data_IF_723630757797
#
_entry.id   IF_723630757797
#
_cell.length_a   1.000
_cell.length_b   1.000
_cell.length_c   1.000
_cell.angle_alpha   90.00
_cell.angle_beta   90.00
_cell.angle_gamma   90.00
#
_symmetry.space_group_name_H-M   'P 1'
#
loop_
_entity.id
_entity.type
_entity.pdbx_description
1 polymer ?
#
# COMPACT_ATOMS: atom_id res chain seq x y z
N UNK A 1 39.31 -3.78 79.81
CA UNK A 1 40.07 -2.83 79.86
C UNK A 1 39.31 -1.99 78.57
N UNK A 2 38.48 -0.87 78.90
CA UNK A 2 38.30 0.40 77.99
C UNK A 2 39.75 0.72 77.15
N UNK A 3 39.52 0.60 76.01
CA UNK A 3 40.88 1.20 74.90
C UNK A 3 40.72 2.62 75.07
N UNK A 4 41.67 3.58 75.04
CA UNK A 4 41.99 4.52 74.87
C UNK A 4 41.27 4.91 73.79
N UNK A 5 40.37 5.56 73.57
CA UNK A 5 39.42 5.88 72.09
C UNK A 5 39.69 7.13 71.21
N UNK A 6 40.65 7.21 70.48
CA UNK A 6 40.84 8.43 70.07
C UNK A 6 39.77 9.47 69.38
N UNK A 7 38.99 10.33 70.70
CA UNK A 7 37.69 10.99 69.98
C UNK A 7 37.70 12.04 69.42
N UNK A 8 39.08 12.17 68.82
CA UNK A 8 39.40 13.95 67.47
C UNK A 8 39.52 13.16 66.73
N UNK A 9 40.30 11.67 66.26
CA UNK A 9 39.92 11.06 64.93
C UNK A 9 38.89 11.59 64.17
N UNK A 10 39.72 12.31 62.92
CA UNK A 10 38.13 12.41 61.87
C UNK A 10 37.42 11.21 61.26
N UNK A 11 38.03 10.09 61.84
CA UNK A 11 37.04 8.93 61.37
C UNK A 11 35.92 8.34 63.00
N UNK A 12 36.72 9.05 63.69
CA UNK A 12 35.46 8.81 64.96
C UNK A 12 34.31 9.41 64.42
N UNK A 13 33.53 8.55 64.68
CA UNK A 13 31.53 9.04 64.24
C UNK A 13 31.05 9.13 65.09
N UNK A 14 30.94 9.07 66.52
CA UNK A 14 30.66 9.57 67.60
C UNK A 14 30.57 8.06 68.69
N UNK A 15 29.78 8.05 69.66
CA UNK A 15 29.43 7.37 70.87
C UNK A 15 28.12 6.94 71.26
N UNK A 16 27.64 5.91 71.08
CA UNK A 16 26.56 5.44 71.22
C UNK A 16 25.81 4.50 72.00
N UNK A 17 24.84 4.89 72.45
CA UNK A 17 24.64 3.36 73.35
C UNK A 17 24.42 1.52 73.00
N UNK A 18 23.84 1.65 71.58
CA UNK A 18 24.23 0.38 70.96
C UNK A 18 24.17 0.64 69.59
N UNK A 19 24.95 -0.92 68.77
CA UNK A 19 25.07 -1.37 67.52
C UNK A 19 23.70 -0.61 66.37
N UNK A 20 22.40 -0.48 67.29
CA UNK A 20 21.15 -0.62 66.66
C UNK A 20 21.05 1.07 65.90
N UNK A 21 21.81 2.02 67.10
CA UNK A 21 21.79 3.74 67.17
C UNK A 21 22.58 3.95 66.05
N UNK A 22 23.80 2.97 65.75
CA UNK A 22 24.93 3.42 65.15
C UNK A 22 23.98 3.21 63.57
N UNK A 23 23.85 1.89 63.45
CA UNK A 23 23.00 1.51 61.77
C UNK A 23 22.13 2.00 61.43
N UNK A 24 21.30 2.77 62.82
CA UNK A 24 19.85 3.45 62.22
C UNK A 24 21.13 5.01 61.69
N UNK A 25 21.71 5.45 62.30
CA UNK A 25 22.42 6.72 61.75
C UNK A 25 23.40 6.53 60.56
N UNK A 26 24.03 5.58 60.68
CA UNK A 26 25.00 5.02 59.15
C UNK A 26 24.43 3.35 58.73
N UNK A 27 23.04 3.92 58.01
CA UNK A 27 22.27 3.10 57.22
C UNK A 27 23.13 1.99 55.77
N UNK A 28 23.67 2.61 55.80
CA UNK A 28 24.99 2.09 54.62
C UNK A 28 26.03 1.66 55.13
N UNK A 29 26.29 1.46 56.81
CA UNK A 29 27.63 2.01 56.80
C UNK A 29 28.70 3.03 56.93
N UNK A 30 29.84 2.69 57.29
CA UNK A 30 30.86 3.85 57.40
C UNK A 30 31.78 3.23 56.37
N UNK A 31 33.15 4.07 56.11
CA UNK A 31 34.08 3.97 55.31
C UNK A 31 35.51 3.00 55.99
N UNK A 32 36.08 2.72 55.20
CA UNK A 32 37.42 1.95 55.97
C UNK A 32 38.37 3.08 57.15
N UNK A 33 38.03 2.49 57.90
CA UNK A 33 38.82 3.31 59.00
C UNK A 33 37.84 4.08 59.78
N UNK A 34 36.70 3.78 59.31
CA UNK A 34 35.49 4.46 60.57
C UNK A 34 35.39 3.72 61.77
N UNK A 35 35.31 4.51 62.61
CA UNK A 35 35.12 3.64 64.41
C UNK A 35 33.57 4.47 65.02
N UNK A 36 33.44 3.50 66.01
CA UNK A 36 32.34 4.53 66.77
C UNK A 36 32.77 3.61 68.10
N UNK A 37 32.16 4.64 68.97
CA UNK A 37 32.22 4.27 70.83
C UNK A 37 30.77 3.65 71.18
N UNK A 38 31.06 2.44 71.39
CA UNK A 38 29.95 1.70 72.02
C UNK A 38 30.07 1.20 73.51
N UNK A 39 29.80 1.44 74.82
CA UNK A 39 29.94 0.86 75.65
C UNK A 39 31.25 0.80 76.25
N UNK A 40 32.21 2.08 75.90
CA UNK A 40 33.60 2.75 76.09
C UNK A 40 34.65 1.58 75.03
N UNK A 41 33.98 0.78 74.38
CA UNK A 41 34.29 0.08 73.43
C UNK A 41 34.79 0.88 71.72
N UNK A 42 35.86 0.74 71.07
CA UNK A 42 35.67 0.91 69.60
C UNK A 42 35.17 -0.19 68.80
N UNK A 43 34.54 -0.11 67.93
CA UNK A 43 33.59 -0.82 66.72
C UNK A 43 33.71 0.07 65.27
N UNK A 44 34.77 -0.89 64.97
CA UNK A 44 35.56 -0.04 63.60
C UNK A 44 34.50 -1.05 62.17
N UNK A 45 34.29 0.01 61.83
CA UNK A 45 33.68 -0.30 60.57
C UNK A 45 34.77 -1.33 59.21
N UNK A 46 34.12 -2.91 58.88
CA UNK A 46 34.71 -3.56 58.30
C UNK A 46 33.73 -3.54 56.81
N UNK A 47 34.43 -3.11 55.50
CA UNK A 47 33.75 -3.16 54.54
C UNK A 47 33.40 -4.10 53.48
N UNK A 48 34.12 -5.02 53.79
CA UNK A 48 34.48 -6.72 53.62
C UNK A 48 32.85 -7.59 53.65
N UNK A 49 32.86 -7.29 55.19
CA UNK A 49 31.28 -7.92 55.76
C UNK A 49 30.35 -6.53 55.91
N UNK A 50 30.50 -5.53 55.90
CA UNK A 50 29.27 -4.88 55.63
C UNK A 50 28.80 -4.50 57.07
N UNK A 51 29.88 -4.45 58.59
CA UNK A 51 29.18 -4.25 59.58
C UNK A 51 30.62 -3.41 60.37
N UNK A 52 29.76 -3.41 61.30
CA UNK A 52 31.18 -2.44 62.13
C UNK A 52 31.23 -3.77 63.17
N UNK A 53 32.87 -4.26 64.03
CA UNK A 53 33.27 -5.06 64.56
C UNK A 53 34.45 -4.30 65.30
N UNK A 54 34.09 -5.03 66.75
CA UNK A 54 35.30 -4.51 67.75
C UNK A 54 36.13 -5.07 67.00
N UNK A 55 36.65 -6.00 66.49
CA UNK A 55 37.91 -6.73 66.27
C UNK A 55 37.82 -7.49 64.10
N UNK A 56 38.63 -7.95 64.24
CA UNK A 56 39.00 -8.63 62.72
C UNK A 56 38.13 -9.74 63.30
N UNK A 57 37.82 -10.30 64.53
CA UNK A 57 37.10 -11.65 64.67
C UNK A 57 36.04 -11.52 65.16
N UNK A 58 35.64 -10.61 65.90
CA UNK A 58 33.95 -10.53 66.70
C UNK A 58 33.87 -8.98 65.99
N UNK A 59 32.24 -9.60 65.15
CA UNK A 59 31.28 -8.66 64.37
C UNK A 59 30.58 -8.25 65.73
N UNK A 60 30.38 -6.95 65.66
CA UNK A 60 29.64 -6.45 66.88
C UNK A 60 28.04 -6.67 67.03
N UNK A 61 27.64 -7.17 65.87
CA UNK A 61 25.80 -7.62 66.51
C UNK A 61 25.78 -8.68 66.77
N UNK A 62 26.96 -9.65 66.58
CA UNK A 62 27.18 -11.06 67.38
C UNK A 62 27.55 -10.76 68.83
N UNK A 63 28.34 -10.24 69.32
CA UNK A 63 29.45 -9.20 70.23
C UNK A 63 28.31 -8.69 71.38
N UNK A 64 26.75 -8.05 70.69
CA UNK A 64 25.84 -7.51 71.67
C UNK A 64 25.13 -8.90 72.15
N UNK A 65 25.01 -9.31 70.49
CA UNK A 65 24.37 -10.75 71.17
C UNK A 65 24.49 -11.80 71.98
N UNK A 66 25.80 -11.85 72.26
CA UNK A 66 26.01 -12.58 72.77
C UNK A 66 26.91 -12.48 74.17
N UNK A 67 27.05 -10.78 74.16
CA UNK A 67 26.99 -10.34 75.87
C UNK A 67 25.22 -9.91 76.55
N UNK A 68 24.29 -9.90 75.78
CA UNK A 68 23.05 -9.94 76.15
C UNK A 68 22.32 -11.27 76.69
N UNK A 69 22.85 -11.96 75.60
CA UNK A 69 22.53 -13.66 76.36
C UNK A 69 23.58 -14.37 77.61
N UNK A 70 24.96 -13.64 77.41
CA UNK A 70 25.23 -14.07 78.88
C UNK A 70 24.63 -12.89 79.83
N UNK A 71 24.24 -11.99 80.01
CA UNK A 71 23.66 -10.87 80.88
C UNK A 71 22.31 -11.90 81.35
N UNK A 72 21.68 -12.12 80.31
CA UNK A 72 20.38 -13.03 80.71
C UNK A 72 20.62 -14.13 81.82
N UNK A 73 22.01 -15.27 80.97
CA UNK A 73 22.26 -16.01 81.87
C UNK A 73 23.04 -16.00 83.46
N UNK A 74 23.62 -14.60 83.66
CA UNK A 74 23.57 -14.38 84.70
C UNK A 74 22.65 -14.38 85.59
N UNK A 75 21.31 -14.05 85.42
CA UNK A 75 19.68 -13.66 86.20
C UNK A 75 19.61 -14.74 86.32
N UNK A 76 19.79 -16.16 85.47
CA UNK A 76 19.28 -17.21 85.99
C UNK A 76 20.60 -18.34 87.04
N UNK A 77 21.66 -17.26 87.41
CA UNK A 77 22.25 -17.83 88.31
C UNK A 77 21.74 -18.39 89.73
N UNK A 78 21.99 -19.95 89.99
CA UNK A 78 21.11 -20.26 91.18
C UNK A 78 19.87 -20.81 90.95
N UNK A 79 19.37 -20.41 89.81
CA UNK A 79 17.92 -21.52 89.62
C UNK A 79 18.51 -22.66 88.67
N UNK A 80 17.14 -23.72 89.40
CA UNK A 80 17.17 -24.83 88.73
C UNK A 80 17.11 -25.19 87.48
N UNK A 81 17.21 -25.36 86.31
CA UNK A 81 17.18 -25.84 85.33
C UNK A 81 15.57 -27.01 85.25
N UNK A 82 14.76 -26.72 84.82
CA UNK A 82 13.64 -27.66 84.40
C UNK A 82 13.01 -28.54 83.31
N UNK A 83 13.57 -27.86 82.31
CA UNK A 83 13.54 -28.73 80.66
C UNK A 83 13.34 -27.24 79.86
N UNK A 84 12.13 -28.07 78.79
CA UNK A 84 12.11 -27.13 77.65
C UNK A 84 10.81 -27.07 77.67
N UNK A 85 9.54 -26.19 78.26
CA UNK A 85 8.38 -26.05 78.42
C UNK A 85 7.81 -25.74 76.76
N UNK A 86 6.06 -26.04 76.63
CA UNK A 86 5.58 -25.94 75.47
C UNK A 86 4.37 -25.17 76.27
N UNK A 87 3.56 -24.55 75.27
CA UNK A 87 2.87 -23.61 75.95
C UNK A 87 1.61 -24.26 76.84
N UNK A 88 1.38 -25.65 76.62
CA UNK A 88 1.09 -26.38 78.12
C UNK A 88 1.67 -26.64 79.15
N UNK A 89 2.85 -26.63 79.27
CA UNK A 89 3.62 -27.09 80.21
C UNK A 89 3.41 -26.48 81.56
N UNK A 90 3.01 -27.56 83.03
CA UNK A 90 2.75 -26.93 84.04
C UNK A 90 4.48 -26.86 84.56
N UNK A 91 4.48 -25.60 85.57
CA UNK A 91 5.77 -25.46 85.90
C UNK A 91 6.06 -26.75 87.63
N UNK A 92 7.05 -26.89 87.54
CA UNK A 92 7.11 -27.40 89.25
C UNK A 92 7.33 -26.64 89.93
N UNK A 93 7.08 -27.30 91.28
CA UNK A 93 6.86 -26.31 92.47
C UNK A 93 7.81 -26.75 93.65
N UNK A 94 8.82 -27.78 93.25
CA UNK A 94 10.01 -28.39 93.94
C UNK A 94 11.27 -27.56 94.66
N UNK A 95 11.28 -26.05 93.39
CA UNK A 95 12.59 -25.22 93.66
C UNK A 95 11.84 -24.11 93.70
N UNK A 96 12.30 -23.07 94.80
CA UNK A 96 12.06 -21.42 94.77
C UNK A 96 12.02 -20.20 93.35
N UNK A 97 13.72 -21.09 93.19
CA UNK A 97 14.07 -20.57 91.62
C UNK A 97 14.54 -21.20 90.64
N UNK A 98 13.61 -21.28 89.95
CA UNK A 98 13.85 -22.05 88.52
C UNK A 98 13.44 -21.53 86.99
N UNK A 99 14.03 -21.89 86.04
CA UNK A 99 14.05 -21.81 84.63
C UNK A 99 13.65 -22.99 84.04
N UNK A 100 13.06 -22.72 82.51
CA UNK A 100 12.70 -23.27 81.31
C UNK A 100 13.18 -22.98 80.32
N UNK A 101 13.32 -23.19 79.06
CA UNK A 101 13.51 -23.01 77.88
C UNK A 101 12.35 -22.82 77.22
N UNK A 102 11.64 -21.41 76.34
CA UNK A 102 10.51 -21.91 75.59
C UNK A 102 11.18 -21.36 74.00
N UNK A 103 10.99 -22.37 72.95
CA UNK A 103 11.58 -22.35 71.72
C UNK A 103 10.31 -21.89 70.95
N UNK A 104 8.74 -22.44 71.62
CA UNK A 104 7.83 -22.00 70.72
C UNK A 104 7.32 -20.81 71.04
N UNK A 105 6.66 -19.68 70.05
CA UNK A 105 5.86 -18.80 70.06
C UNK A 105 4.48 -18.86 70.38
N UNK A 106 4.09 -18.07 71.31
CA UNK A 106 2.58 -18.30 71.62
C UNK A 106 2.26 -17.82 73.38
N UNK A 107 1.21 -18.21 73.76
CA UNK A 107 0.85 -17.54 74.98
C UNK A 107 1.09 -18.96 76.11
N UNK A 108 2.01 -18.67 77.31
CA UNK A 108 1.82 -19.99 78.47
C UNK A 108 1.09 -19.40 79.50
N UNK A 109 0.02 -20.34 79.44
CA UNK A 109 -1.03 -19.78 80.59
C UNK A 109 -0.28 -20.08 82.11
N UNK A 110 0.43 -21.46 82.30
CA UNK A 110 0.46 -22.01 83.44
C UNK A 110 1.71 -21.01 83.78
N UNK A 111 2.48 -20.34 83.93
CA UNK A 111 3.79 -19.45 83.77
C UNK A 111 3.23 -18.17 83.67
N UNK A 112 1.93 -17.93 84.80
CA UNK A 112 1.69 -16.63 84.79
C UNK A 112 1.27 -15.68 83.59
N UNK A 113 0.77 -16.14 82.53
CA UNK A 113 0.18 -16.14 81.04
C UNK A 113 1.26 -15.06 80.11
N UNK A 114 2.05 -15.56 80.25
CA UNK A 114 3.46 -14.38 79.58
C UNK A 114 3.39 -15.16 78.05
N UNK A 115 3.38 -13.96 77.29
CA UNK A 115 3.41 -13.84 75.87
C UNK A 115 4.58 -14.36 75.45
N UNK A 116 4.89 -15.18 74.60
CA UNK A 116 6.34 -15.72 74.11
C UNK A 116 6.57 -15.60 72.89
N UNK A 117 7.63 -14.62 72.35
CA UNK A 117 8.07 -14.07 71.02
C UNK A 117 8.73 -16.12 70.38
N UNK A 118 8.73 -15.70 69.00
CA UNK A 118 9.00 -16.91 68.31
C UNK A 118 10.57 -16.89 68.50
N UNK A 119 11.28 -18.10 68.93
CA UNK A 119 12.54 -17.75 69.15
C UNK A 119 13.26 -18.32 70.20
N UNK A 120 14.16 -18.40 71.17
CA UNK A 120 14.62 -19.03 72.55
C UNK A 120 14.56 -18.19 73.10
N UNK A 121 13.56 -18.38 74.17
CA UNK A 121 13.51 -17.84 75.62
C UNK A 121 13.63 -18.41 76.74
N UNK A 122 13.60 -17.84 77.84
CA UNK A 122 14.04 -18.41 79.03
C UNK A 122 12.95 -17.99 79.92
N UNK A 123 12.04 -18.74 80.44
CA UNK A 123 10.57 -18.29 81.53
C UNK A 123 11.85 -18.41 83.01
N UNK A 124 11.86 -17.70 83.45
CA UNK A 124 12.53 -17.79 85.09
C UNK A 124 11.38 -17.10 85.77
N UNK A 125 11.35 -17.65 86.92
CA UNK A 125 10.83 -17.28 88.49
C UNK A 125 11.90 -17.47 89.21
N UNK A 126 11.18 -16.42 90.58
CA UNK A 126 12.83 -16.44 91.74
C UNK A 126 12.03 -17.05 92.96
N UNK A 127 10.77 -17.10 93.20
CA UNK A 127 9.99 -17.26 93.87
C UNK A 127 9.16 -18.50 93.89
N UNK A 128 9.22 -19.16 92.45
CA UNK A 128 7.99 -20.17 92.12
C UNK A 128 6.83 -19.75 91.86
N UNK A 129 6.50 -18.86 91.70
CA UNK A 129 5.22 -17.94 91.65
C UNK A 129 5.20 -16.96 90.45
N UNK A 130 6.23 -16.21 90.39
CA UNK A 130 5.82 -14.99 89.48
C UNK A 130 6.93 -15.19 88.65
N UNK A 131 6.56 -15.10 87.19
CA UNK A 131 7.37 -15.25 86.08
C UNK A 131 7.47 -14.36 85.39
N UNK A 132 8.77 -14.96 84.78
CA UNK A 132 9.38 -13.78 83.24
C UNK A 132 9.67 -14.03 82.45
N UNK A 133 9.89 -13.56 81.10
CA UNK A 133 10.55 -13.97 80.14
C UNK A 133 11.41 -13.19 79.72
N UNK A 134 12.67 -14.18 79.37
CA UNK A 134 13.79 -13.43 78.95
C UNK A 134 13.91 -14.10 77.09
N UNK A 135 13.77 -13.06 76.09
CA UNK A 135 14.16 -13.52 74.81
C UNK A 135 16.00 -13.60 74.52
N UNK A 136 16.55 -14.73 74.27
CA UNK A 136 17.70 -15.09 74.11
C UNK A 136 17.83 -14.86 72.45
N UNK A 137 17.06 -15.36 71.92
CA UNK A 137 17.11 -15.26 70.25
C UNK A 137 15.38 -14.77 69.75
N UNK A 138 15.24 -13.72 68.98
CA UNK A 138 13.97 -12.99 68.48
C UNK A 138 14.04 -13.92 66.74
N UNK A 139 12.94 -14.36 66.39
CA UNK A 139 12.60 -14.85 65.21
C UNK A 139 11.23 -13.98 64.45
N UNK A 140 11.80 -13.38 63.13
CA UNK A 140 10.81 -12.62 62.91
C UNK A 140 9.82 -13.70 61.98
N UNK A 141 8.49 -13.36 61.74
CA UNK A 141 7.76 -14.21 60.97
C UNK A 141 7.41 -13.80 59.80
N UNK A 142 7.98 -12.62 59.48
CA UNK A 142 7.79 -11.85 57.92
C UNK A 142 8.80 -11.32 57.43
N UNK A 143 8.36 -10.84 56.31
CA UNK A 143 9.78 -9.68 55.24
C UNK A 143 9.93 -8.49 55.88
N UNK A 144 11.17 -7.95 55.93
CA UNK A 144 11.03 -6.69 56.53
C UNK A 144 12.36 -6.38 55.75
N UNK A 145 12.77 -5.05 56.09
CA UNK A 145 14.27 -4.34 55.73
C UNK A 145 15.16 -4.45 57.13
N UNK A 146 15.11 -4.93 58.07
CA UNK A 146 15.67 -5.35 59.30
C UNK A 146 17.34 -6.27 58.41
N UNK A 147 18.33 -5.83 59.30
CA UNK A 147 19.77 -6.07 59.09
C UNK A 147 20.22 -6.75 60.43
N UNK A 148 18.97 -7.18 61.42
CA UNK A 148 19.38 -7.66 62.47
C UNK A 148 18.71 -9.23 62.76
N UNK A 149 17.59 -9.14 62.51
CA UNK A 149 16.58 -10.31 63.42
C UNK A 149 16.92 -11.32 61.91
N UNK A 150 16.76 -12.92 62.69
CA UNK A 150 16.86 -13.71 62.33
C UNK A 150 15.22 -14.23 61.91
N UNK A 151 14.89 -14.13 60.52
CA UNK A 151 13.88 -14.13 59.71
C UNK A 151 13.68 -16.28 59.70
N UNK A 152 12.41 -16.66 59.73
CA UNK A 152 11.80 -17.81 59.27
C UNK A 152 12.12 -18.52 57.92
N UNK A 153 12.55 -19.47 57.64
CA UNK A 153 12.36 -20.13 55.97
C UNK A 153 11.33 -20.00 55.59
N UNK A 154 10.07 -20.08 56.23
CA UNK A 154 8.99 -20.16 55.67
C UNK A 154 8.39 -19.23 55.18
N UNK A 155 8.49 -17.64 55.83
CA UNK A 155 8.23 -16.51 55.72
C UNK A 155 9.19 -16.18 54.45
N UNK A 156 10.59 -16.59 54.12
CA UNK A 156 11.00 -16.43 52.85
C UNK A 156 10.83 -16.97 51.80
N UNK A 157 10.00 -18.72 52.44
CA UNK A 157 9.30 -19.25 50.90
C UNK A 157 7.91 -18.80 50.66
N UNK A 158 7.29 -18.48 51.37
CA UNK A 158 6.26 -18.03 51.64
C UNK A 158 6.09 -16.53 50.14
N UNK A 159 7.09 -15.99 50.53
CA UNK A 159 7.40 -14.90 49.67
C UNK A 159 7.74 -14.99 48.33
N UNK A 160 8.80 -15.79 48.39
CA UNK A 160 9.23 -16.26 47.12
C UNK A 160 8.04 -17.04 46.26
N UNK A 161 7.17 -18.08 46.70
CA UNK A 161 6.01 -18.02 45.91
C UNK A 161 5.26 -17.15 45.60
N UNK A 162 4.97 -16.43 46.32
CA UNK A 162 4.02 -15.15 46.08
C UNK A 162 4.53 -14.28 44.61
N UNK A 163 6.17 -13.95 44.48
CA UNK A 163 6.51 -13.43 43.51
C UNK A 163 6.66 -13.92 42.34
N UNK A 164 6.43 -15.17 42.60
CA UNK A 164 6.77 -16.75 41.11
C UNK A 164 5.21 -17.29 40.87
N UNK A 165 4.40 -16.22 41.14
CA UNK A 165 2.89 -16.85 41.05
C UNK A 165 2.98 -16.70 39.67
N UNK A 166 2.59 -17.69 38.89
CA UNK A 166 2.64 -17.88 37.20
C UNK A 166 1.38 -17.21 36.76
N UNK A 167 0.08 -17.78 38.04
CA UNK A 167 -1.06 -16.68 38.03
C UNK A 167 -1.12 -15.67 37.77
N UNK A 168 -0.59 -14.54 39.02
CA UNK A 168 -0.21 -13.40 38.51
C UNK A 168 0.16 -12.72 37.64
N UNK A 169 1.31 -12.83 37.07
CA UNK A 169 2.14 -13.22 35.96
C UNK A 169 1.14 -13.18 34.61
N UNK A 170 0.31 -14.28 34.77
CA UNK A 170 -0.38 -14.74 33.37
C UNK A 170 -2.15 -13.63 33.56
N UNK A 171 -2.62 -12.94 34.16
CA UNK A 171 -3.28 -11.85 34.69
C UNK A 171 -2.92 -10.43 33.98
N UNK A 172 -1.50 -10.50 34.31
CA UNK A 172 -1.25 -8.74 34.29
C UNK A 172 -0.33 -9.07 32.56
N UNK A 173 -0.02 -10.31 31.96
CA UNK A 173 0.24 -10.16 30.62
C UNK A 173 -1.23 -10.23 29.80
N UNK A 174 -2.73 -10.75 30.45
CA UNK A 174 -3.15 -11.27 29.26
C UNK A 174 -4.45 -8.93 29.69
N UNK A 175 -3.65 -8.74 30.42
CA UNK A 175 -4.45 -6.90 30.30
C UNK A 175 -3.52 -6.46 29.08
N UNK A 176 -2.37 -7.25 28.91
CA UNK A 176 -2.17 -6.55 28.00
C UNK A 176 -2.43 -6.80 26.25
N UNK A 177 -3.32 -5.90 26.00
CA UNK A 177 -3.80 -5.96 24.42
C UNK A 177 -3.77 -7.59 23.91
N UNK A 178 -4.88 -7.97 24.27
CA UNK A 178 -5.07 -9.79 23.31
C UNK A 178 -5.00 -9.69 21.79
N UNK A 179 -4.46 -10.60 21.27
CA UNK A 179 -4.43 -10.74 19.48
C UNK A 179 -5.71 -10.82 18.84
N UNK A 180 -6.90 -10.93 19.91
CA UNK A 180 -8.79 -10.69 19.33
C UNK A 180 -8.70 -9.37 19.44
N UNK A 181 -8.83 -8.72 20.22
CA UNK A 181 -9.23 -6.96 20.31
C UNK A 181 -8.43 -6.32 19.27
N UNK A 182 -6.82 -6.70 19.14
CA UNK A 182 -6.17 -6.01 18.33
C UNK A 182 -6.79 -6.25 16.86
N UNK A 183 -6.76 -7.48 16.61
CA UNK A 183 -7.31 -7.78 15.13
C UNK A 183 -8.95 -7.19 14.99
N UNK A 184 -9.32 -7.40 15.87
CA UNK A 184 -10.51 -6.80 15.57
C UNK A 184 -10.30 -4.99 15.30
N UNK A 185 -10.14 -4.18 16.07
CA UNK A 185 -9.80 -3.21 16.00
C UNK A 185 -8.56 -2.50 14.62
N UNK A 186 -8.02 -3.60 14.24
CA UNK A 186 -7.16 -3.73 12.73
C UNK A 186 -8.40 -3.92 11.60
N UNK A 187 -9.38 -4.68 11.75
CA UNK A 187 -9.97 -5.01 10.89
C UNK A 187 -11.24 -3.91 10.82
N UNK A 188 -11.43 -2.98 11.40
CA UNK A 188 -12.35 -1.78 11.95
C UNK A 188 -11.46 -0.50 10.63
N UNK A 189 -10.29 -0.78 10.54
CA UNK A 189 -9.01 0.35 9.63
C UNK A 189 -9.76 -0.40 8.50
N UNK A 190 -9.31 -1.49 8.04
CA UNK A 190 -9.45 -1.98 6.57
C UNK A 190 -10.09 -2.97 6.02
N UNK A 191 -11.84 -3.05 6.68
CA UNK A 191 -12.81 -3.74 6.05
C UNK A 191 -12.85 -3.60 4.36
N UNK A 192 -12.45 -4.84 3.63
CA UNK A 192 -12.54 -4.89 2.02
C UNK A 192 -13.97 -4.39 1.39
N UNK A 193 -15.28 -4.55 2.12
CA UNK A 193 -16.15 -4.07 1.86
C UNK A 193 -16.18 -3.06 2.12
N UNK A 194 -15.92 -2.12 2.40
CA UNK A 194 -15.44 -0.53 2.18
C UNK A 194 -15.00 0.17 1.19
N UNK A 195 -14.07 -0.43 0.16
CA UNK A 195 -13.79 -1.09 -0.57
C UNK A 195 -14.58 -0.91 -2.27
N UNK A 196 -15.50 0.30 -2.70
CA UNK A 196 -16.48 0.21 -3.66
C UNK A 196 -15.65 0.21 -4.87
N UNK A 197 -15.71 -1.24 -6.12
CA UNK A 197 -15.72 -1.47 -7.52
C UNK A 197 -16.58 -0.43 -7.96
N UNK A 198 -17.15 0.30 -7.99
CA UNK A 198 -17.89 1.17 -8.31
C UNK A 198 -17.52 2.77 -8.18
N UNK A 199 -18.48 3.94 -9.04
CA UNK A 199 -18.72 5.22 -8.61
C UNK A 199 -19.99 5.38 -8.37
N UNK A 200 -20.12 6.21 -7.07
CA UNK A 200 -21.36 7.06 -7.09
C UNK A 200 -21.34 8.14 -6.24
N UNK A 201 -22.63 8.29 -5.24
CA UNK A 201 -22.22 9.47 -4.32
C UNK A 201 -22.12 9.23 -3.09
N UNK A 202 -21.25 8.01 -2.41
CA UNK A 202 -21.27 7.68 -1.34
C UNK A 202 -20.07 8.50 -0.75
N UNK A 203 -20.67 9.10 0.59
CA UNK A 203 -19.65 9.87 1.11
C UNK A 203 -19.38 9.32 2.44
N UNK A 204 -19.34 8.11 2.66
CA UNK A 204 -18.64 7.10 3.97
C UNK A 204 -18.24 6.12 2.94
N UNK A 205 -18.08 5.53 2.22
CA UNK A 205 -16.94 4.31 1.73
C UNK A 205 -15.62 5.23 0.98
N UNK A 206 -14.61 4.40 0.61
CA UNK A 206 -13.70 4.47 -0.05
C UNK A 206 -13.79 3.98 -1.75
N UNK A 207 -13.54 4.92 -2.68
CA UNK A 207 -13.38 4.21 -4.02
C UNK A 207 -11.68 3.18 -4.50
N UNK A 208 -11.88 2.18 -4.91
CA UNK A 208 -10.62 1.59 -5.62
C UNK A 208 -10.07 1.65 -6.25
N UNK A 209 -8.94 2.12 -6.50
CA UNK A 209 -7.48 2.46 -7.19
C UNK A 209 -7.42 2.66 -8.76
N UNK A 210 -8.35 0.85 -8.82
CA UNK A 210 -8.81 0.35 -9.88
C UNK A 210 -9.58 1.69 -10.70
N UNK A 211 -10.93 1.61 -10.00
CA UNK A 211 -11.91 1.98 -10.85
C UNK A 211 -11.69 3.44 -10.99
N UNK A 212 -10.78 4.40 -10.26
CA UNK A 212 -10.01 5.43 -10.57
C UNK A 212 -9.60 5.77 -12.02
N UNK A 213 -8.37 4.25 -12.16
CA UNK A 213 -7.50 3.88 -13.80
C UNK A 213 -8.40 4.19 -14.37
N UNK A 214 -9.24 3.09 -14.43
CA UNK A 214 -10.67 2.66 -15.28
C UNK A 214 -10.94 3.79 -16.00
N UNK A 215 -12.02 4.74 -15.30
CA UNK A 215 -12.82 5.82 -15.48
C UNK A 215 -11.65 6.72 -16.11
N UNK A 216 -10.70 7.18 -15.69
CA UNK A 216 -9.60 8.44 -16.07
C UNK A 216 -9.42 8.00 -17.31
N UNK A 217 -9.08 6.52 -17.72
CA UNK A 217 -8.53 5.77 -19.21
C UNK A 217 -9.28 6.10 -19.74
N UNK A 218 -10.69 6.01 -19.65
CA UNK A 218 -12.31 6.05 -20.40
C UNK A 218 -12.15 7.42 -21.14
N UNK A 219 -12.39 8.38 -20.13
CA UNK A 219 -12.55 9.75 -20.13
C UNK A 219 -11.50 9.94 -20.76
N UNK A 220 -9.97 9.75 -20.74
CA UNK A 220 -8.89 10.12 -21.39
C UNK A 220 -9.09 9.62 -22.84
N UNK A 221 -9.59 8.38 -23.65
CA UNK A 221 -10.15 7.81 -25.02
C UNK A 221 -10.53 8.76 -25.31
N UNK A 222 -12.33 9.05 -24.64
CA UNK A 222 -13.10 9.99 -25.12
C UNK A 222 -12.71 11.16 -25.32
N UNK A 223 -12.17 12.28 -24.63
CA UNK A 223 -11.52 13.57 -24.97
C UNK A 223 -10.62 13.70 -25.99
N UNK A 224 -9.70 12.50 -25.81
CA UNK A 224 -8.38 12.59 -26.91
C UNK A 224 -8.52 11.53 -27.71
N UNK A 225 -9.63 11.02 -28.60
CA UNK A 225 -8.96 9.97 -29.11
C UNK A 225 -8.25 10.13 -30.81
N UNK A 226 -8.11 8.87 -31.00
CA UNK A 226 -7.33 8.46 -32.42
C UNK A 226 -7.93 9.15 -33.16
N UNK A 227 -7.17 10.07 -34.15
CA UNK A 227 -7.63 11.15 -35.39
C UNK A 227 -6.60 10.00 -36.56
N UNK A 228 -7.47 9.84 -37.42
CA UNK A 228 -7.01 9.32 -38.52
C UNK A 228 -7.61 9.93 -39.69
N UNK A 229 -6.47 10.57 -40.54
CA UNK A 229 -6.54 11.35 -41.60
C UNK A 229 -6.24 10.22 -43.31
N UNK A 230 -6.86 10.38 -43.89
CA UNK A 230 -6.56 9.72 -45.25
C UNK A 230 -7.00 10.51 -46.62
N UNK A 231 -6.09 11.14 -47.42
CA UNK A 231 -6.41 11.95 -48.97
C UNK A 231 -5.57 11.04 -49.96
N UNK A 232 -6.36 11.30 -51.21
CA UNK A 232 -5.93 10.85 -52.48
C UNK A 232 -5.43 12.22 -53.29
N UNK A 233 -4.57 11.67 -54.16
CA UNK A 233 -4.31 12.95 -55.30
C UNK A 233 -4.77 13.06 -55.93
N UNK A 234 -5.80 11.57 -56.45
CA UNK A 234 -6.66 11.51 -57.53
C UNK A 234 -8.12 10.83 -57.44
N UNK A 235 -8.77 11.60 -56.97
CA UNK A 235 -10.20 11.03 -56.58
C UNK A 235 -11.15 10.09 -57.76
N UNK A 236 -10.69 11.01 -58.90
CA UNK A 236 -11.77 10.76 -59.92
C UNK A 236 -10.17 10.68 -61.45
N UNK A 237 -10.52 9.52 -61.73
CA UNK A 237 -9.88 9.12 -63.64
C UNK A 237 -10.40 8.31 -64.28
N UNK A 238 -10.03 8.06 -65.62
CA UNK A 238 -10.16 7.42 -66.64
C UNK A 238 -10.08 5.97 -66.66
N UNK A 239 -11.25 4.97 -66.78
CA UNK A 239 -11.12 3.82 -66.54
C UNK A 239 -10.62 3.42 -68.35
N UNK A 240 -9.63 2.82 -67.82
CA UNK A 240 -8.50 2.22 -69.08
C UNK A 240 -8.36 1.18 -69.46
N UNK A 241 -8.95 0.09 -68.67
CA UNK A 241 -8.90 -1.22 -68.73
C UNK A 241 -6.87 -1.91 -67.89
N UNK A 242 -6.46 -0.59 -67.70
CA UNK A 242 -4.81 -0.72 -67.18
C UNK A 242 -4.68 -0.14 -66.32
N UNK A 243 -4.16 -0.95 -64.98
CA UNK A 243 -3.66 -0.79 -63.81
C UNK A 243 -3.06 0.93 -63.75
N UNK A 244 -3.82 1.78 -63.02
CA UNK A 244 -3.09 2.98 -62.39
C UNK A 244 -2.51 3.19 -61.24
N UNK A 245 -1.60 4.01 -61.17
CA UNK A 245 -1.10 4.73 -60.05
C UNK A 245 -1.35 5.57 -59.16
N UNK A 246 -2.55 5.55 -58.20
CA UNK A 246 -2.62 7.15 -57.60
C UNK A 246 -1.74 6.94 -55.73
N UNK A 247 -1.69 8.09 -55.28
CA UNK A 247 -1.07 8.51 -54.08
C UNK A 247 -2.06 8.43 -52.97
N UNK A 248 -2.15 8.13 -52.06
CA UNK A 248 -2.85 8.23 -51.01
C UNK A 248 -1.86 8.16 -49.43
N UNK A 249 -2.02 9.48 -48.98
CA UNK A 249 -1.45 9.86 -47.84
C UNK A 249 -2.78 10.19 -46.55
N UNK A 250 -1.80 9.89 -45.75
CA UNK A 250 -2.36 9.57 -44.35
C UNK A 250 -1.36 10.30 -43.54
N UNK A 251 -1.93 10.50 -41.98
CA UNK A 251 -1.28 10.82 -40.95
C UNK A 251 -2.59 10.55 -39.89
N UNK A 252 -1.89 9.50 -38.57
CA UNK A 252 -2.03 9.67 -36.78
C UNK A 252 -1.46 10.28 -36.36
N UNK A 253 -2.68 11.24 -35.44
CA UNK A 253 -2.78 12.15 -34.22
C UNK A 253 -3.34 11.43 -33.19
N UNK A 254 -2.76 12.05 -32.08
CA UNK A 254 -3.61 12.04 -30.82
C UNK A 254 -3.20 13.21 -30.06
N UNK A 255 -4.34 14.14 -29.31
CA UNK A 255 -3.60 15.32 -28.77
C UNK A 255 -3.39 16.14 -29.58
N UNK A 256 -3.32 16.15 -30.67
CA UNK A 256 -3.09 16.96 -31.90
C UNK A 256 -1.59 16.66 -31.97
N UNK A 257 -0.73 15.82 -31.34
CA UNK A 257 0.67 15.06 -31.82
C UNK A 257 0.68 13.96 -32.75
N UNK A 258 1.85 13.98 -33.50
CA UNK A 258 1.76 12.99 -34.20
C UNK A 258 2.46 11.54 -33.42
N UNK A 259 1.09 10.38 -33.79
CA UNK A 259 2.01 8.91 -32.87
C UNK A 259 2.15 8.12 -33.92
N UNK A 260 3.01 7.20 -33.80
CA UNK A 260 3.30 5.60 -34.34
C UNK A 260 1.91 4.94 -33.80
N UNK A 261 1.34 4.42 -34.26
CA UNK A 261 0.15 3.33 -34.15
C UNK A 261 0.65 2.08 -33.70
N UNK A 262 0.11 1.43 -32.94
CA UNK A 262 0.58 -0.01 -32.72
C UNK A 262 0.32 -1.26 -33.66
N UNK A 263 -0.67 -0.88 -34.44
CA UNK A 263 -0.87 -1.65 -35.75
C UNK A 263 -1.75 -0.64 -36.88
N UNK A 264 -1.49 -0.67 -37.76
CA UNK A 264 -1.65 0.02 -39.23
C UNK A 264 -2.59 -1.28 -40.18
N UNK A 265 -3.95 -0.73 -40.55
CA UNK A 265 -3.77 -1.51 -41.69
C UNK A 265 -4.61 -1.14 -43.12
N UNK A 266 -4.03 -0.68 -44.10
CA UNK A 266 -4.76 -0.39 -45.43
C UNK A 266 -5.29 -1.32 -46.33
N UNK A 267 -6.98 -0.94 -46.88
CA UNK A 267 -7.62 -2.23 -47.78
C UNK A 267 -8.25 -1.05 -48.45
N UNK A 268 -7.78 -2.05 -49.78
CA UNK A 268 -8.52 -1.69 -50.92
C UNK A 268 -9.36 -2.59 -51.34
N UNK A 269 -10.88 -1.89 -51.24
CA UNK A 269 -11.98 -2.81 -51.95
C UNK A 269 -11.96 -4.46 -50.86
N UNK A 270 -11.51 -4.26 -49.68
CA UNK A 270 -11.29 -4.96 -48.53
C UNK A 270 -10.23 -6.00 -48.65
N UNK A 271 -9.39 -5.83 -49.58
CA UNK A 271 -8.12 -6.34 -49.90
C UNK A 271 -7.19 -5.59 -48.95
N UNK A 272 -6.43 -6.20 -48.25
CA UNK A 272 -4.95 -5.63 -47.48
C UNK A 272 -3.82 -5.47 -48.34
N UNK A 273 -3.27 -3.82 -48.03
CA UNK A 273 -1.97 -4.04 -48.42
C UNK A 273 -1.13 -3.80 -47.60
N UNK A 274 0.03 -4.20 -47.83
CA UNK A 274 1.04 -4.35 -46.90
C UNK A 274 1.58 -2.81 -47.01
N UNK A 275 1.83 -2.31 -45.72
CA UNK A 275 2.33 -1.03 -45.84
C UNK A 275 2.99 -1.11 -44.09
N UNK A 276 4.37 -0.06 -43.51
CA UNK A 276 4.76 0.49 -42.98
C UNK A 276 4.04 0.68 -41.49
N UNK A 277 4.33 0.50 -40.27
CA UNK A 277 3.29 0.93 -39.25
C UNK A 277 4.28 2.58 -38.84
N UNK A 278 3.77 3.39 -39.51
CA UNK A 278 4.54 5.01 -39.42
C UNK A 278 3.09 6.34 -39.14
N UNK A 279 3.74 7.25 -38.08
CA UNK A 279 2.79 8.08 -38.05
C UNK A 279 1.93 8.69 -38.67
N UNK A 280 2.85 8.82 -40.20
CA UNK A 280 2.27 9.65 -41.79
C UNK A 280 3.36 8.99 -42.75
N UNK A 281 2.55 8.57 -43.57
CA UNK A 281 3.14 8.30 -45.10
C UNK A 281 2.80 8.38 -45.98
N UNK A 282 3.34 8.56 -47.35
CA UNK A 282 2.46 8.26 -48.51
C UNK A 282 2.93 7.18 -49.50
N UNK A 283 1.71 6.13 -49.74
CA UNK A 283 1.81 4.98 -50.38
C UNK A 283 1.20 4.82 -51.49
N UNK A 284 2.06 4.18 -52.91
CA UNK A 284 1.35 4.51 -54.19
C UNK A 284 0.13 3.09 -53.79
N UNK A 285 -0.56 3.11 -54.49
CA UNK A 285 -1.79 2.48 -54.69
C UNK A 285 -2.20 1.92 -55.97
N UNK A 286 -2.64 0.61 -56.54
CA UNK A 286 -3.24 0.62 -57.81
C UNK A 286 -4.35 0.20 -57.81
N UNK A 287 -5.07 0.56 -58.77
CA UNK A 287 -6.39 0.73 -59.43
C UNK A 287 -6.69 0.28 -60.81
N UNK A 288 -7.94 -0.36 -60.73
CA UNK A 288 -8.32 -1.07 -62.09
C UNK A 288 -9.51 -1.21 -62.14
N UNK A 289 -10.46 -0.77 -61.24
CA UNK A 289 -11.74 -0.90 -61.25
C UNK A 289 -13.11 -0.10 -62.11
N UNK A 290 -13.56 -0.36 -63.24
CA UNK A 290 -14.94 0.71 -63.62
C UNK A 290 -15.54 0.82 -62.38
N UNK A 291 -16.19 2.01 -61.82
CA UNK A 291 -16.98 2.80 -60.97
C UNK A 291 -15.98 2.83 -59.69
N UNK A 292 -16.49 2.38 -58.50
CA UNK A 292 -15.97 3.15 -57.13
C UNK A 292 -15.02 1.93 -56.72
N UNK A 293 -13.92 2.50 -56.34
CA UNK A 293 -13.02 1.44 -55.33
C UNK A 293 -12.85 2.20 -53.96
N UNK A 294 -13.15 1.84 -53.25
CA UNK A 294 -13.11 2.14 -51.87
C UNK A 294 -11.56 2.00 -51.14
N UNK A 295 -11.12 3.14 -50.22
CA UNK A 295 -9.87 2.95 -49.58
C UNK A 295 -10.22 3.03 -48.36
N UNK A 296 -9.53 2.64 -47.20
CA UNK A 296 -10.12 2.43 -45.96
C UNK A 296 -8.55 2.21 -45.40
N UNK A 297 -7.97 3.03 -44.65
CA UNK A 297 -6.88 2.96 -43.58
C UNK A 297 -7.37 3.05 -42.05
N UNK A 298 -7.31 1.98 -41.25
CA UNK A 298 -7.26 1.16 -39.56
C UNK A 298 -5.95 1.61 -39.06
N UNK A 299 -6.28 2.78 -38.09
CA UNK A 299 -5.43 2.88 -37.19
C UNK A 299 -5.85 2.16 -35.52
N UNK A 300 -4.76 1.16 -34.78
CA UNK A 300 -5.05 0.82 -33.68
C UNK A 300 -3.80 1.77 -32.36
N UNK A 301 -4.30 1.95 -31.38
CA UNK A 301 -3.05 2.41 -30.61
C UNK A 301 -3.54 2.40 -29.20
N UNK A 302 -2.88 1.14 -28.27
CA UNK A 302 -3.29 0.34 -27.27
C UNK A 302 -4.86 0.08 -27.62
N UNK A 303 -5.42 0.50 -26.87
CA UNK A 303 -7.67 -0.21 -27.49
C UNK A 303 -8.49 1.01 -28.09
N UNK A 304 -7.64 1.82 -28.33
CA UNK A 304 -8.12 3.03 -29.21
C UNK A 304 -8.38 2.14 -31.03
N UNK A 305 -9.20 2.47 -31.49
CA UNK A 305 -9.04 1.79 -33.22
C UNK A 305 -10.01 2.70 -33.88
N UNK A 306 -9.73 3.41 -35.10
CA UNK A 306 -10.27 4.14 -35.90
C UNK A 306 -10.16 4.11 -37.16
N UNK A 307 -10.92 4.60 -37.99
CA UNK A 307 -10.46 4.38 -39.60
C UNK A 307 -11.08 5.41 -39.98
N UNK A 308 -9.98 5.71 -41.19
CA UNK A 308 -10.60 6.76 -42.22
C UNK A 308 -10.59 6.36 -43.61
N UNK A 309 -11.83 6.51 -44.46
CA UNK A 309 -11.94 5.99 -45.82
C UNK A 309 -12.36 6.91 -46.17
N UNK A 310 -12.09 6.95 -48.17
CA UNK A 310 -11.90 7.58 -49.44
C UNK A 310 -12.06 6.96 -50.34
N UNK A 311 -12.33 7.41 -51.44
CA UNK A 311 -12.55 6.90 -52.75
C UNK A 311 -12.48 7.51 -53.96
N UNK A 312 -11.69 6.19 -54.88
CA UNK A 312 -11.29 6.95 -56.10
C UNK A 312 -12.33 5.85 -57.31
N UNK A 313 -13.27 7.23 -58.26
CA UNK A 313 -13.95 6.36 -59.12
C UNK A 313 -13.42 6.71 -60.59
N UNK A 314 -13.53 5.31 -60.96
CA UNK A 314 -12.59 5.21 -62.35
C UNK A 314 -14.38 5.01 -63.42
N UNK A 315 -13.98 6.52 -64.70
CA UNK A 315 -15.41 6.75 -65.05
C UNK A 315 -14.68 6.02 -66.60
N UNK A 316 -15.27 5.98 -67.47
CA UNK A 316 -15.31 5.61 -69.00
C UNK A 316 -15.42 7.01 -69.71
N UNK A 317 -14.78 6.92 -70.66
CA UNK A 317 -14.42 8.43 -71.59
C UNK A 317 -15.58 8.86 -72.09
N UNK A 318 -16.28 10.47 -72.38
CA UNK A 318 -17.48 11.12 -72.66
C UNK A 318 -16.45 11.33 -74.08
N UNK A 319 -16.97 11.25 -75.44
CA UNK A 319 -16.39 11.64 -76.56
C UNK A 319 -17.49 12.37 -77.16
N UNK A 320 -16.92 13.31 -77.97
CA UNK A 320 -18.17 14.38 -78.87
C UNK A 320 -16.92 15.35 -79.91
N UNK A 321 -17.78 14.95 -80.89
CA UNK A 321 -17.35 15.62 -81.99
C UNK A 321 -18.39 15.49 -83.65
N UNK A 322 -17.28 15.78 -84.45
CA UNK A 322 -18.07 15.80 -86.12
C UNK A 322 -17.65 14.59 -86.78
N UNK A 323 -18.15 13.69 -86.85
CA UNK A 323 -18.14 12.19 -87.82
C UNK A 323 -19.73 11.99 -88.24
N UNK A 324 -19.57 10.36 -89.11
CA UNK A 324 -20.89 9.93 -89.47
C UNK A 324 -21.23 8.34 -88.51
N UNK A 325 -20.00 7.81 -88.02
CA UNK A 325 -20.28 6.90 -86.88
C UNK A 325 -19.60 6.91 -85.92
N UNK A 326 -19.93 5.89 -84.64
CA UNK A 326 -19.89 6.04 -83.11
C UNK A 326 -17.94 5.88 -83.43
N UNK A 327 -17.09 4.83 -84.49
CA UNK A 327 -15.70 4.77 -84.77
C UNK A 327 -14.87 6.43 -84.99
N UNK A 328 -16.01 7.21 -85.80
CA UNK A 328 -15.00 8.78 -86.33
C UNK A 328 -14.73 9.29 -84.73
N UNK A 329 -15.78 9.26 -84.04
CA UNK A 329 -15.91 9.87 -82.62
C UNK A 329 -14.87 9.64 -81.41
N UNK A 330 -14.85 8.39 -81.53
CA UNK A 330 -14.22 7.31 -80.38
C UNK A 330 -12.93 7.31 -80.05
N UNK A 331 -11.98 8.78 -80.61
CA UNK A 331 -10.76 8.80 -81.25
C UNK A 331 -10.10 9.94 -79.67
N UNK A 332 -9.14 9.44 -79.72
CA UNK A 332 -8.72 10.81 -78.18
C UNK A 332 -8.66 12.24 -78.76
N UNK A 333 -8.59 12.52 -79.97
CA UNK A 333 -9.24 14.09 -79.52
C UNK A 333 -10.73 14.66 -79.68
N UNK A 334 -11.39 13.79 -79.44
CA UNK A 334 -12.69 13.71 -79.15
C UNK A 334 -12.70 13.59 -77.89
N UNK A 335 -12.24 13.30 -76.43
CA UNK A 335 -12.54 12.81 -75.87
C UNK A 335 -12.52 13.95 -74.50
N UNK A 336 -13.60 14.14 -73.40
CA UNK A 336 -13.53 15.13 -72.44
C UNK A 336 -12.54 14.13 -71.46
N UNK A 337 -11.83 14.93 -70.46
CA UNK A 337 -11.72 15.11 -69.19
C UNK A 337 -12.41 14.08 -68.54
N UNK A 338 -12.33 13.16 -67.70
CA UNK A 338 -13.10 12.08 -66.51
C UNK A 338 -14.04 13.45 -65.80
N UNK A 339 -15.21 13.01 -66.11
CA UNK A 339 -16.28 13.46 -65.33
C UNK A 339 -17.16 12.95 -64.69
N UNK A 340 -18.26 12.96 -63.64
CA UNK A 340 -19.25 12.09 -63.04
C UNK A 340 -20.51 12.32 -63.60
N UNK A 341 -20.73 13.26 -64.61
CA UNK A 341 -22.18 13.63 -65.49
C UNK A 341 -21.64 13.76 -66.90
N UNK A 342 -22.64 13.43 -67.99
CA UNK A 342 -22.65 13.34 -69.42
C UNK A 342 -23.00 15.43 -69.78
N UNK A 343 -24.15 15.48 -68.58
CA UNK A 343 -24.88 16.82 -68.64
C UNK A 343 -23.45 18.03 -68.77
N UNK A 344 -23.60 19.21 -69.75
CA UNK A 344 -22.11 20.45 -70.18
C UNK A 344 -22.68 20.91 -71.34
N UNK A 345 -21.98 21.40 -71.55
CA UNK A 345 -21.54 22.04 -72.88
C UNK A 345 -20.70 21.22 -73.61
N UNK A 346 -20.61 21.00 -75.17
CA UNK A 346 -20.13 20.36 -76.09
C UNK A 346 -19.92 21.22 -77.23
N UNK A 347 -18.85 21.82 -77.03
CA UNK A 347 -18.29 22.66 -78.53
C UNK A 347 -16.99 22.00 -78.87
N UNK A 348 -17.50 22.45 -80.18
CA UNK A 348 -16.79 21.71 -81.41
C UNK A 348 -16.62 22.44 -82.93
N UNK A 349 -15.67 22.78 -83.77
CA UNK A 349 -16.03 23.04 -85.45
C UNK A 349 -15.56 22.24 -86.05
N UNK A 350 -16.29 21.90 -86.84
CA UNK A 350 -16.05 20.34 -88.03
C UNK A 350 -14.43 20.56 -88.82
N UNK A 351 -14.23 19.73 -89.40
CA UNK A 351 -12.94 19.93 -89.82
C UNK A 351 -12.93 18.70 -91.60
N UNK A 352 -14.21 18.32 -91.33
CA UNK A 352 -15.15 17.62 -92.47
C UNK A 352 -16.26 18.27 -92.92
N UNK A 353 -16.59 18.02 -93.77
CA UNK A 353 -18.29 18.10 -94.87
C UNK A 353 -18.66 16.92 -94.40
N UNK A 354 -19.73 17.03 -94.82
CA UNK A 354 -21.02 15.94 -94.88
C UNK A 354 -20.74 14.97 -93.50
N UNK A 355 -21.12 15.73 -92.62
CA UNK A 355 -20.93 15.25 -91.29
C UNK A 355 -21.72 15.45 -89.62
N UNK A 356 -22.41 14.78 -89.08
CA UNK A 356 -23.18 15.04 -88.20
C UNK A 356 -22.59 15.73 -86.58
N UNK A 357 -22.57 16.50 -85.59
CA UNK A 357 -22.49 15.83 -84.41
C UNK A 357 -22.58 15.34 -83.80
N UNK A 358 -22.09 14.37 -83.02
CA UNK A 358 -22.22 13.15 -82.06
C UNK A 358 -21.95 13.34 -80.77
N UNK A 359 -22.47 13.32 -79.83
CA UNK A 359 -21.73 12.86 -78.04
C UNK A 359 -22.57 11.64 -78.13
N UNK A 360 -21.17 11.23 -77.97
CA UNK A 360 -20.70 9.71 -76.83
C UNK A 360 -20.77 9.75 -75.30
N UNK A 361 -21.72 9.74 -74.64
CA UNK A 361 -22.15 9.09 -73.25
C UNK A 361 -22.13 7.90 -72.60
N UNK A 362 -21.24 7.34 -71.67
CA UNK A 362 -21.34 6.07 -71.25
C UNK A 362 -22.67 5.93 -70.44
N UNK A 363 -23.31 4.56 -70.78
CA UNK A 363 -24.34 4.18 -69.95
C UNK A 363 -24.12 4.39 -68.53
N UNK A 364 -22.98 4.19 -67.88
CA UNK A 364 -22.67 4.55 -66.57
C UNK A 364 -22.47 5.34 -65.93
N UNK A 365 -23.18 6.69 -66.78
CA UNK A 365 -23.91 7.96 -66.48
C UNK A 365 -25.00 7.87 -66.99
N UNK A 366 -25.63 8.72 -66.10
CA UNK A 366 -27.08 9.13 -66.64
C UNK A 366 -27.19 9.58 -67.89
N UNK A 367 -28.31 9.69 -68.74
CA UNK A 367 -28.35 9.98 -70.26
C UNK A 367 -28.93 11.08 -70.09
N UNK A 368 -28.43 11.66 -71.25
CA UNK A 368 -29.03 13.23 -71.63
C UNK A 368 -30.04 12.95 -72.24
N UNK A 369 -30.96 13.85 -71.19
CA UNK A 369 -32.80 14.63 -71.93
C UNK A 369 -33.14 15.67 -72.97
N UNK A 370 -32.21 16.92 -72.81
CA UNK A 370 -32.05 17.76 -72.90
C UNK A 370 -31.05 18.32 -73.74
N UNK A 371 -31.36 19.31 -75.08
CA UNK A 371 -30.09 19.47 -75.38
C UNK A 371 -30.79 21.27 -76.25
N UNK A 372 -29.88 22.20 -76.11
CA UNK A 372 -30.03 23.38 -76.69
C UNK A 372 -28.82 23.68 -77.44
N UNK A 373 -29.15 24.96 -78.31
CA UNK A 373 -27.95 25.86 -79.10
C UNK A 373 -28.55 26.85 -78.63
N UNK A 374 -27.76 28.21 -78.46
CA UNK A 374 -28.20 29.12 -78.65
C UNK A 374 -29.46 30.26 -77.45
N UNK A 375 -29.68 28.78 -76.74
CA UNK A 375 -31.33 29.26 -75.76
C UNK A 375 -32.26 28.44 -77.16
N UNK A 376 -32.42 27.57 -78.18
CA UNK A 376 -33.23 27.30 -79.02
C UNK A 376 -32.95 25.74 -78.33
N UNK A 377 -34.31 24.40 -78.31
CA UNK A 377 -34.04 23.65 -78.57
C UNK A 377 -33.46 23.07 -79.51
N UNK A 378 -32.35 21.63 -79.58
CA UNK A 378 -31.43 21.28 -80.26
C UNK A 378 -31.69 19.82 -80.96
N UNK A 379 -32.03 19.39 -81.84
CA UNK A 379 -32.60 17.92 -82.32
C UNK A 379 -31.70 16.65 -82.41
N UNK A 380 -31.50 16.29 -81.29
CA UNK A 380 -30.85 14.87 -81.34
C UNK A 380 -31.28 13.66 -81.14
N UNK A 381 -30.80 12.81 -82.23
CA UNK A 381 -31.48 11.74 -82.19
C UNK A 381 -30.34 10.71 -81.35
N UNK A 382 -31.23 9.81 -80.34
CA UNK A 382 -30.64 8.71 -79.70
C UNK A 382 -30.83 7.44 -79.80
N UNK A 383 -29.50 6.85 -79.80
CA UNK A 383 -29.46 5.39 -80.11
C UNK A 383 -28.09 4.51 -78.86
N UNK A 384 -28.40 3.77 -78.96
CA UNK A 384 -26.87 2.57 -78.19
C UNK A 384 -25.97 1.94 -79.22
N UNK A 385 -25.05 2.44 -78.76
CA UNK A 385 -23.60 2.17 -79.68
C UNK A 385 -22.71 1.34 -78.36
N UNK A 386 -22.15 0.25 -79.14
CA UNK A 386 -20.93 -0.45 -78.00
C UNK A 386 -19.29 0.00 -78.48
N UNK A 387 -18.57 0.65 -77.77
CA UNK A 387 -17.22 1.20 -77.87
C UNK A 387 -16.34 0.10 -77.29
N UNK A 388 -15.45 -0.68 -77.66
CA UNK A 388 -14.16 -1.78 -77.15
C UNK A 388 -15.39 -2.30 -76.26
N UNK A 389 -16.41 -3.16 -76.52
CA UNK A 389 -17.27 -3.84 -75.24
C UNK A 389 -17.73 -3.28 -74.18
N UNK A 390 -18.27 -1.51 -74.25
CA UNK A 390 -18.81 -1.23 -73.29
C UNK A 390 -19.72 -0.44 -73.78
N UNK A 391 -20.97 -0.05 -73.19
CA UNK A 391 -22.55 0.40 -74.00
C UNK A 391 -22.43 1.73 -73.33
N UNK A 392 -22.63 2.79 -74.66
CA UNK A 392 -23.13 4.41 -74.84
C UNK A 392 -23.84 4.98 -75.27
N UNK A 393 -24.70 5.62 -74.51
CA UNK A 393 -25.70 6.47 -75.49
C UNK A 393 -24.92 7.04 -76.57
N UNK A 394 -25.52 7.14 -77.81
CA UNK A 394 -24.79 8.23 -79.64
C UNK A 394 -25.81 8.98 -79.06
N UNK A 395 -25.71 9.94 -79.04
CA UNK A 395 -26.59 11.15 -79.65
C UNK A 395 -26.20 12.13 -80.72
N UNK A 396 -26.99 12.13 -81.77
CA UNK A 396 -26.80 12.10 -83.03
C UNK A 396 -27.54 13.18 -83.70
N UNK A 397 -26.72 14.73 -84.04
CA UNK A 397 -27.50 15.66 -84.33
C UNK A 397 -28.33 15.30 -85.69
N UNK A 398 -30.01 16.01 -85.65
CA UNK A 398 -30.78 15.72 -87.04
C UNK A 398 -29.93 16.32 -88.18
N UNK A 399 -29.35 18.03 -88.15
CA UNK A 399 -28.67 18.30 -89.05
C UNK A 399 -27.30 17.40 -89.57
N UNK A 400 -26.89 17.58 -90.82
CA UNK A 400 -25.84 17.70 -91.21
C UNK A 400 -24.73 18.88 -91.60
N UNK A 401 -23.89 19.12 -91.36
CA UNK A 401 -22.80 20.20 -91.16
C UNK A 401 -21.21 20.18 -91.80
N UNK A 402 -21.18 20.82 -92.55
CA UNK A 402 -20.04 21.80 -93.29
C UNK A 402 -18.90 21.77 -92.90
N UNK A 403 -17.41 21.94 -93.01
CA UNK A 403 -16.04 22.26 -92.58
C UNK A 403 -16.31 23.18 -92.28
N UNK A 404 -16.00 23.60 -91.24
CA UNK A 404 -15.55 25.22 -90.77
C UNK A 404 -16.80 25.66 -89.75
N UNK A 405 -17.66 24.21 -89.79
CA UNK A 405 -18.96 24.74 -88.92
C UNK A 405 -18.66 24.77 -87.47
N UNK A 406 -18.85 25.39 -86.58
CA UNK A 406 -19.00 25.42 -85.24
C UNK A 406 -20.36 25.28 -84.42
N UNK A 407 -20.34 24.04 -83.57
CA UNK A 407 -21.56 24.22 -82.71
C UNK A 407 -21.12 24.06 -81.33
N UNK A 408 -22.06 24.70 -80.63
CA UNK A 408 -22.14 24.78 -79.21
C UNK A 408 -23.53 24.18 -78.61
N UNK A 409 -23.50 22.61 -78.33
CA UNK A 409 -25.07 22.18 -77.44
C UNK A 409 -24.35 22.40 -76.46
N UNK A 410 -25.15 22.53 -75.82
CA UNK A 410 -25.89 22.65 -73.86
C UNK A 410 -26.95 21.20 -73.48
N UNK A 411 -26.17 20.49 -73.66
CA UNK A 411 -26.67 19.11 -73.16
C UNK A 411 -27.26 19.00 -71.77
N UNK A 412 -28.66 18.26 -71.44
CA UNK A 412 -29.01 18.38 -69.77
C UNK A 412 -29.32 17.10 -69.48
#
# INVERSE_FOLDING_TARGET
MANDIDKTSPHYKGEFGSIYEVNQKFPSGGVEGDYVAIDGWAHYWNADRGTWCVNAQRDSYWDELITNIIEHFKTIKGASYMGVATTDTVPDTTAAKMFYFALQGGKYANFGNQDVAQGINVLLTEDGKSWTVQSLISVAQELGASTTMLVSQKAITDAINRKANTTDVDEALSKKADKETMNAELAKKFDKVSVVQETGTATDKVMSQKVVTDNLTELQNTVFPLEVSLSLDKPLLEYTGSEQSIKATYSIKRKGSPITPTALALSVDGSLISIDVKQADTVTIKVNKEGETQIILTAKHGDLVKSATNKVTMVLPIYYGFGTTETDIAIAANKLSPRLSASGTYAKTSAKDDVNFIILAPKTLEGLSSFTMGGAPFVMETSSVSINGKDYYMYKSGGVYMSGTTLRVLAG
#
